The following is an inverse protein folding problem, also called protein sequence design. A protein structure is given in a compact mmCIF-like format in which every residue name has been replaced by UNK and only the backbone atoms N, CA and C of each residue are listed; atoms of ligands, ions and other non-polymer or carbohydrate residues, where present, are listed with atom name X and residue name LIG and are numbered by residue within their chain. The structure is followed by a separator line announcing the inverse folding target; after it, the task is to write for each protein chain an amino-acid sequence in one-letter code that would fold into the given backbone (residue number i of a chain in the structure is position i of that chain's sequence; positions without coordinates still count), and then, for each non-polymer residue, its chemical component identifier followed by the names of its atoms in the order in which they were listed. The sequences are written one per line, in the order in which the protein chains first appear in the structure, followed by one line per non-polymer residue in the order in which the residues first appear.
data_IF_855220886442
#
_entry.id   IF_855220886442
#
_cell.length_a   1.000
_cell.length_b   1.000
_cell.length_c   1.000
_cell.angle_alpha   90.00
_cell.angle_beta   90.00
_cell.angle_gamma   90.00
#
_symmetry.space_group_name_H-M   'P 1'
#
loop_
_entity.id
_entity.type
_entity.pdbx_description
1 polymer ?
#
# COMPACT_ATOMS: atom_id res chain seq x y z
N UNK A 1 -7.98 -11.08 -7.46
CA UNK A 1 -7.32 -10.06 -7.89
C UNK A 1 -7.65 -10.66 -9.83
N UNK A 2 -7.35 -9.44 -9.89
CA UNK A 2 -7.25 -9.35 -11.71
C UNK A 2 -5.94 -9.05 -12.30
N UNK A 3 -6.17 -9.04 -14.27
CA UNK A 3 -4.78 -8.53 -14.33
C UNK A 3 -4.44 -7.37 -14.35
N UNK A 4 -5.12 -6.37 -14.04
CA UNK A 4 -5.04 -4.99 -13.39
C UNK A 4 -3.85 -4.96 -12.16
N UNK A 5 -4.32 -5.76 -11.07
CA UNK A 5 -3.67 -5.68 -9.82
C UNK A 5 -2.26 -6.36 -10.01
N UNK A 6 -2.15 -7.87 -10.90
CA UNK A 6 -0.83 -8.41 -11.54
C UNK A 6 0.25 -7.28 -12.25
N UNK A 7 -0.36 -6.72 -13.09
CA UNK A 7 0.20 -5.96 -13.97
C UNK A 7 1.23 -4.76 -12.74
N UNK A 8 -0.02 -4.16 -11.76
CA UNK A 8 0.82 -3.39 -10.71
C UNK A 8 1.93 -4.09 -10.14
N UNK A 9 1.23 -5.05 -9.37
CA UNK A 9 2.62 -6.51 -8.56
C UNK A 9 4.24 -6.22 -9.65
N UNK A 10 4.00 -6.62 -10.65
CA UNK A 10 5.04 -6.73 -11.61
C UNK A 10 6.25 -5.52 -11.84
N UNK A 11 5.33 -4.47 -11.76
CA UNK A 11 5.59 -2.89 -12.13
C UNK A 11 6.36 -2.74 -10.95
N UNK A 12 6.05 -2.86 -9.78
CA UNK A 12 6.08 -2.72 -8.39
C UNK A 12 7.92 -3.51 -7.87
N UNK A 13 7.70 -4.42 -8.53
CA UNK A 13 9.21 -5.14 -8.19
C UNK A 13 10.43 -4.78 -9.47
N UNK A 14 9.90 -4.34 -10.36
CA UNK A 14 10.85 -3.62 -11.60
C UNK A 14 11.14 -2.71 -10.86
N UNK A 15 9.97 -1.83 -10.11
CA UNK A 15 10.52 -0.56 -9.42
C UNK A 15 12.19 -0.52 -8.65
N UNK A 16 11.34 -1.42 -7.68
CA UNK A 16 11.99 -2.20 -6.48
C UNK A 16 13.89 -2.59 -6.98
N UNK A 17 13.34 -3.57 -7.96
CA UNK A 17 15.13 -3.91 -8.73
C UNK A 17 15.80 -2.79 -9.13
N UNK A 18 15.30 -1.54 -9.01
CA UNK A 18 16.26 -0.41 -10.02
C UNK A 18 17.52 0.11 -9.16
N UNK A 19 17.13 -0.45 -7.65
CA UNK A 19 18.10 -0.16 -6.65
C UNK A 19 19.26 -1.40 -6.58
N UNK A 20 18.55 -2.02 -6.75
CA UNK A 20 19.55 -3.64 -6.51
C UNK A 20 18.65 -4.19 -6.82
N UNK A 21 18.58 -5.78 -5.88
CA UNK A 21 18.10 -6.77 -5.79
C UNK A 21 16.82 -6.15 -4.85
N UNK A 22 15.39 -6.74 -5.25
CA UNK A 22 14.14 -6.47 -5.20
C UNK A 22 14.10 -7.05 -3.20
N UNK A 23 14.08 -5.61 -2.56
CA UNK A 23 14.08 -6.02 -1.06
C UNK A 23 12.97 -4.60 -0.30
N UNK A 24 12.29 -4.45 -1.16
CA UNK A 24 10.73 -3.36 -0.76
C UNK A 24 11.75 -1.94 -0.16
N UNK A 25 12.71 -1.94 -1.15
CA UNK A 25 13.00 -0.25 -0.92
C UNK A 25 13.48 0.37 -2.63
N UNK A 26 12.79 0.28 -3.22
CA UNK A 26 12.79 1.19 -4.57
C UNK A 26 13.52 2.40 -4.10
N UNK A 27 13.95 3.17 -5.80
CA UNK A 27 14.88 4.51 -5.27
C UNK A 27 13.80 5.61 -5.11
N UNK A 28 13.68 6.19 -3.76
CA UNK A 28 13.39 7.19 -2.99
C UNK A 28 13.74 8.27 -3.59
N UNK A 29 12.34 9.18 -3.69
CA UNK A 29 12.25 10.72 -4.55
C UNK A 29 13.21 11.21 -3.20
N UNK A 30 14.07 12.49 -4.14
CA UNK A 30 15.18 13.41 -2.83
C UNK A 30 14.57 13.20 -1.69
N UNK A 31 13.50 14.01 -1.50
CA UNK A 31 12.66 14.76 -0.19
C UNK A 31 11.74 13.73 0.44
N UNK A 32 12.29 11.94 0.20
CA UNK A 32 11.91 11.39 1.04
C UNK A 32 12.92 10.82 1.90
N UNK A 33 12.78 10.83 3.10
CA UNK A 33 13.68 10.02 3.93
C UNK A 33 13.76 8.56 4.16
N UNK A 34 14.63 7.99 3.59
CA UNK A 34 15.21 6.24 3.64
C UNK A 34 14.67 5.82 5.09
N UNK A 35 15.37 6.57 5.98
CA UNK A 35 14.77 6.06 7.59
C UNK A 35 13.09 6.12 7.65
N UNK A 36 12.66 6.94 7.33
CA UNK A 36 11.14 6.98 7.63
C UNK A 36 10.47 5.88 6.93
N UNK A 37 10.91 5.55 5.36
CA UNK A 37 10.65 4.36 4.78
C UNK A 37 10.50 3.16 5.59
N UNK A 38 11.75 3.34 5.73
CA UNK A 38 12.41 1.55 6.50
C UNK A 38 11.22 1.47 8.24
N UNK A 39 11.62 2.48 8.51
CA UNK A 39 10.52 2.40 9.72
C UNK A 39 9.19 1.85 9.41
N UNK A 40 8.10 3.00 8.70
CA UNK A 40 7.48 2.41 8.67
C UNK A 40 6.48 0.86 8.01
N UNK A 41 7.40 0.89 6.30
CA UNK A 41 7.56 -0.50 6.02
C UNK A 41 7.50 -1.76 7.33
N UNK A 42 9.05 -1.68 7.32
CA UNK A 42 9.45 -2.89 8.34
C UNK A 42 8.33 -2.85 9.55
N UNK A 43 7.64 -1.71 10.62
CA UNK A 43 6.66 -1.80 11.31
C UNK A 43 5.69 -2.39 11.11
N UNK A 44 5.32 -2.03 9.58
CA UNK A 44 4.14 -2.72 9.25
C UNK A 44 4.12 -4.29 8.55
N UNK A 45 5.59 -4.90 8.33
CA UNK A 45 5.84 -5.72 7.55
C UNK A 45 5.79 -6.88 8.75
N UNK A 46 6.01 -6.38 9.97
CA UNK A 46 6.39 -6.96 11.55
C UNK A 46 5.03 -7.16 11.71
N UNK A 47 4.06 -6.21 11.99
CA UNK A 47 2.51 -6.42 12.70
C UNK A 47 1.62 -7.04 11.67
N UNK A 48 1.96 -7.33 10.34
CA UNK A 48 1.71 -8.32 9.61
C UNK A 48 1.33 -9.31 9.68
N UNK A 49 3.07 -10.28 10.03
CA UNK A 49 3.44 -11.07 10.13
C UNK A 49 2.92 -11.54 11.64
N UNK A 50 3.01 -10.80 12.45
CA UNK A 50 2.86 -11.01 13.85
C UNK A 50 1.05 -11.48 14.08
N UNK A 51 0.29 -10.46 13.34
CA UNK A 51 -1.24 -11.24 13.11
C UNK A 51 -1.28 -12.78 12.51
N UNK A 52 -0.79 -12.95 11.37
CA UNK A 52 -0.37 -14.33 10.80
C UNK A 52 -0.16 -15.29 11.56
N UNK A 53 1.15 -15.09 12.55
CA UNK A 53 1.58 -15.83 13.62
C UNK A 53 0.11 -16.29 14.85
N UNK A 54 -0.23 -15.22 15.25
CA UNK A 54 -0.77 -15.17 16.63
C UNK A 54 -2.55 -15.64 16.39
N UNK A 55 -2.61 -15.03 15.11
CA UNK A 55 -4.24 -15.01 14.63
C UNK A 55 -4.43 -16.11 13.38
N UNK A 56 -3.84 -17.21 13.25
CA UNK A 56 -3.79 -18.33 12.11
C UNK A 56 -5.23 -18.24 11.05
N UNK A 57 -6.54 -17.89 12.51
CA UNK A 57 -7.46 -17.80 11.84
C UNK A 57 -8.50 -16.76 11.52
N UNK A 58 -7.67 -15.72 12.01
CA UNK A 58 -8.40 -14.78 11.83
C UNK A 58 -8.37 -13.94 10.45
N UNK A 59 -8.73 -12.87 9.45
CA UNK A 59 -9.06 -12.13 8.41
C UNK A 59 -7.69 -11.09 8.45
N UNK A 60 -6.37 -11.44 8.26
CA UNK A 60 -5.34 -10.48 8.20
C UNK A 60 -5.77 -8.97 7.24
N UNK A 61 -5.40 -8.09 7.87
CA UNK A 61 -5.88 -6.81 7.17
C UNK A 61 -5.63 -6.49 6.27
N UNK A 62 -4.44 -7.09 5.62
CA UNK A 62 -4.05 -6.97 4.21
C UNK A 62 -3.69 -8.79 3.66
N UNK A 63 -3.86 -8.62 1.89
CA UNK A 63 -3.73 -10.08 1.76
C UNK A 63 -1.87 -10.71 2.59
N UNK A 64 -2.24 -12.01 2.91
CA UNK A 64 -1.26 -12.96 3.87
C UNK A 64 0.16 -13.34 2.88
N UNK A 65 -0.41 -13.05 1.73
CA UNK A 65 0.95 -13.27 0.78
C UNK A 65 2.20 -11.69 0.86
N UNK A 66 1.88 -10.40 1.24
CA UNK A 66 2.49 -9.39 1.89
C UNK A 66 3.93 -9.79 2.80
N UNK A 67 3.28 -10.63 3.68
CA UNK A 67 3.98 -11.41 4.61
C UNK A 67 5.26 -12.40 4.47
N UNK A 68 5.48 -12.42 3.19
CA UNK A 68 6.61 -13.84 2.33
C UNK A 68 7.69 -13.02 2.91
N UNK A 69 7.76 -11.68 2.61
CA UNK A 69 9.03 -11.14 2.46
C UNK A 69 9.21 -9.94 2.03
N UNK A 70 10.11 -8.99 2.64
CA UNK A 70 9.86 -7.02 2.30
C UNK A 70 9.68 -6.65 0.84
N UNK A 71 10.04 -7.63 0.01
CA UNK A 71 9.90 -7.06 -1.66
C UNK A 71 8.40 -7.98 -1.77
N UNK A 72 7.84 -8.34 -1.56
CA UNK A 72 6.36 -8.91 -1.97
C UNK A 72 5.46 -8.27 -0.85
N UNK A 73 5.85 -7.90 0.04
CA UNK A 73 4.87 -6.83 1.11
C UNK A 73 4.71 -5.24 0.53
N UNK A 74 5.99 -4.64 -0.13
CA UNK A 74 5.70 -3.68 -0.62
C UNK A 74 5.01 -3.87 -2.29
N UNK A 75 5.07 -4.93 -3.30
CA UNK A 75 4.39 -4.87 -3.91
C UNK A 75 3.19 -5.27 -3.68
N UNK A 76 2.39 -5.82 -3.03
CA UNK A 76 0.83 -6.46 -2.62
C UNK A 76 0.36 -4.63 -1.72
N UNK A 77 1.35 -4.00 -1.10
CA UNK A 77 0.82 -3.17 -0.50
C UNK A 77 0.82 -1.85 -2.24
N UNK A 78 1.39 -2.28 -2.92
CA UNK A 78 1.45 -1.46 -4.35
C UNK A 78 0.22 -1.66 -4.90
N UNK A 79 -0.13 -2.75 -4.92
CA UNK A 79 -1.77 -2.85 -5.19
C UNK A 79 -2.66 -2.67 -4.41
N UNK A 80 -2.61 -2.73 -3.61
CA UNK A 80 -3.68 -2.14 -2.48
C UNK A 80 -3.77 -0.70 -2.73
N UNK A 81 -2.74 -0.08 -2.97
CA UNK A 81 -2.40 1.64 -2.96
C UNK A 81 -3.59 1.88 -4.47
N UNK A 82 -3.58 1.13 -5.05
CA UNK A 82 -3.85 1.96 -6.59
C UNK A 82 -5.65 0.68 -6.91
N UNK A 83 -5.33 -0.18 -5.81
CA UNK A 83 -6.92 -0.94 -6.67
C UNK A 83 -7.75 -0.86 -5.18
N UNK A 84 -6.94 -1.07 -3.91
CA UNK A 84 -8.40 -0.93 -2.72
C UNK A 84 -7.69 0.21 -1.65
N UNK A 85 -7.63 1.61 -2.21
CA UNK A 85 -6.62 2.39 -1.02
C UNK A 85 -7.57 2.86 0.14
N UNK A 86 -8.58 2.61 0.27
CA UNK A 86 -9.12 2.38 1.50
C UNK A 86 -9.26 1.40 1.97
N UNK A 87 -8.61 -0.15 1.97
CA UNK A 87 -8.48 -0.94 2.54
C UNK A 87 -6.83 -0.93 3.10
N UNK A 88 -6.44 0.04 2.41
CA UNK A 88 -4.79 -0.08 2.76
C UNK A 88 -4.44 1.03 4.11
N UNK A 89 -5.09 2.54 3.39
CA UNK A 89 -5.40 3.44 4.60
C UNK A 89 -6.06 2.97 6.20
N UNK A 90 -6.83 1.69 5.87
CA UNK A 90 -8.06 0.96 7.23
C UNK A 90 -6.57 0.19 7.64
N UNK A 91 -5.80 -0.20 7.32
CA UNK A 91 -4.86 -1.16 7.54
C UNK A 91 -3.85 -0.59 8.35
N UNK A 92 -2.92 0.26 7.49
CA UNK A 92 -1.30 0.52 7.56
C UNK A 92 -1.25 1.82 6.60
N UNK A 93 -1.85 3.03 7.83
CA UNK A 93 -2.25 4.54 7.23
C UNK A 93 -1.07 5.17 7.12
N UNK A 94 0.03 4.68 7.81
CA UNK A 94 1.42 5.21 7.52
C UNK A 94 2.39 4.64 6.41
N UNK A 95 2.19 3.36 5.61
CA UNK A 95 2.49 2.97 4.69
C UNK A 95 1.87 3.48 3.64
N UNK A 96 0.47 3.81 3.54
CA UNK A 96 -0.14 4.66 2.20
C UNK A 96 0.74 6.17 2.10
N UNK A 97 1.17 6.66 3.06
CA UNK A 97 1.53 7.77 2.81
C UNK A 97 2.94 7.63 2.53
N UNK A 98 3.83 6.96 2.80
CA UNK A 98 4.42 6.26 2.20
C UNK A 98 4.97 6.15 0.82
N UNK A 99 3.56 5.31 -0.14
CA UNK A 99 3.59 4.98 -1.00
C UNK A 99 2.55 6.28 -1.70
N UNK A 100 1.78 7.07 -1.18
CA UNK A 100 1.50 8.39 -1.79
C UNK A 100 2.96 9.34 -1.92
N UNK A 101 3.23 9.39 -1.40
CA UNK A 101 4.96 10.65 -1.23
C UNK A 101 5.69 9.70 -2.68
N UNK A 102 5.79 8.29 -2.77
CA UNK A 102 6.55 7.87 -3.44
C UNK A 102 5.95 7.35 -4.87
N UNK A 103 4.58 7.15 -5.26
CA UNK A 103 4.09 7.24 -6.34
C UNK A 103 3.75 8.53 -7.12
N UNK A 104 3.74 9.55 -6.12
CA UNK A 104 3.14 11.02 -6.27
C UNK A 104 1.51 10.87 -7.29
N UNK A 105 1.19 10.31 -6.04
CA UNK A 105 -0.26 10.14 -6.71
C UNK A 105 -1.02 9.83 -5.25
N UNK A 106 -2.43 9.89 -5.08
CA UNK A 106 -2.82 10.21 -4.32
C UNK A 106 -4.81 9.28 -4.40
N UNK A 107 -4.70 7.86 -4.81
CA UNK A 107 -5.40 6.94 -5.22
C UNK A 107 -7.11 6.80 -4.54
N UNK A 108 -6.78 7.50 -3.12
CA UNK A 108 -7.71 7.32 -2.06
C UNK A 108 -8.41 8.96 -2.19
N UNK A 109 -8.22 9.85 -2.58
CA UNK A 109 -8.96 11.50 -2.94
C UNK A 109 -9.66 11.07 -4.28
N UNK A 110 -8.62 10.47 -5.42
CA UNK A 110 -9.70 10.51 -6.38
C UNK A 110 -10.50 9.30 -6.00
N UNK A 111 -11.01 8.32 -5.17
CA UNK A 111 -11.82 7.25 -5.22
C UNK A 111 -13.03 8.08 -4.06
N UNK A 112 -12.78 8.92 -3.62
CA UNK A 112 -13.16 10.15 -2.66
C UNK A 112 -14.17 10.61 -3.53
N UNK A 113 -13.87 11.34 -4.77
CA UNK A 113 -14.30 12.20 -5.64
C UNK A 113 -14.80 11.80 -6.35
N UNK A 114 -14.69 10.26 -6.71
CA UNK A 114 -15.49 9.79 -7.45
C UNK A 114 -16.95 9.36 -6.94
N UNK A 115 -16.86 8.72 -5.80
CA UNK A 115 -17.66 9.05 -4.83
C UNK A 115 -19.23 9.97 -4.42
N UNK A 116 -17.87 10.80 -3.79
CA UNK A 116 -18.52 11.96 -3.75
C UNK A 116 -19.51 12.98 -4.85
N UNK A 117 -18.80 12.46 -5.93
CA UNK A 117 -19.79 12.58 -7.14
C UNK A 117 -21.06 12.15 -7.58
N UNK A 118 -21.16 10.70 -6.99
CA UNK A 118 -21.88 10.10 -7.21
C UNK A 118 -22.73 10.36 -6.19
N UNK A 119 -22.51 10.64 -5.02
CA UNK A 119 -23.30 10.89 -3.87
C UNK A 119 -23.21 12.86 -3.62
N UNK A 120 -22.91 13.38 -4.15
CA UNK A 120 -23.80 14.58 -4.39
C UNK A 120 -24.65 15.11 -3.80
N UNK A 121 -25.51 14.58 -4.46
CA UNK A 121 -27.24 14.82 -4.27
C UNK A 121 -27.61 14.69 -2.88
N UNK A 122 -27.03 13.58 -2.06
CA UNK A 122 -27.74 13.40 -1.09
C UNK A 122 -26.57 13.30 0.34
N UNK A 123 -25.65 13.95 -0.13
CA UNK A 123 -24.70 13.98 1.36
C UNK A 123 -24.63 15.62 1.65
N UNK A 124 -24.71 16.14 1.27
CA UNK A 124 -24.10 16.82 1.39
C UNK A 124 -23.58 17.62 2.03
N UNK A 125 -23.52 17.09 2.74
CA UNK A 125 -22.68 17.82 3.15
C UNK A 125 -22.13 17.84 4.18
N UNK A 126 -22.31 17.31 4.48
CA UNK A 126 -21.47 17.57 5.35
C UNK A 126 -20.49 17.86 5.88
N UNK A 127 -20.31 18.22 5.28
CA UNK A 127 -19.73 18.66 5.42
C UNK A 127 -19.23 19.12 6.04
#
# INVERSE_FOLDING_TARGET
WNGYNLVIHELAHKLDMLNGDANGLPPLHRDMRQSDWAHVMQSAYDHLNQQLDQHPHREPPIDAYAGENPAEFFAVCSEYFFSAPDLLIAAYPQVYEQLHAFYRQDPLARLQRLHGHTHAAHTRPMA
#
